data_IF_841935577636
#
_entry.id   IF_841935577636
#
_cell.length_a   1.000
_cell.length_b   1.000
_cell.length_c   1.000
_cell.angle_alpha   90.00
_cell.angle_beta   90.00
_cell.angle_gamma   90.00
#
_symmetry.space_group_name_H-M   'P 1'
#
loop_
_entity.id
_entity.type
_entity.pdbx_description
1 polymer ?
#
# COMPACT_ATOMS: atom_id res chain seq x y z
N UNK A 1 -56.89 11.24 -42.14
CA UNK A 1 -56.29 10.18 -42.56
C UNK A 1 -55.16 9.77 -41.39
N UNK A 2 -55.19 8.33 -41.51
CA UNK A 2 -54.95 7.89 -40.40
C UNK A 2 -53.19 8.29 -39.23
N UNK A 3 -52.66 9.38 -39.98
CA UNK A 3 -51.55 9.54 -39.82
C UNK A 3 -51.49 10.88 -38.60
N UNK A 4 -52.52 11.61 -38.56
CA UNK A 4 -52.96 12.83 -37.65
C UNK A 4 -53.25 12.06 -36.76
N UNK A 5 -53.67 10.68 -36.01
CA UNK A 5 -53.99 10.25 -34.52
C UNK A 5 -52.75 9.04 -34.34
N UNK A 6 -51.64 9.09 -35.50
CA UNK A 6 -50.09 8.83 -35.03
C UNK A 6 -49.33 10.21 -34.48
N UNK A 7 -49.80 11.16 -35.17
CA UNK A 7 -48.79 12.17 -34.68
C UNK A 7 -49.14 12.49 -33.45
N UNK A 8 -49.99 12.56 -33.05
CA UNK A 8 -50.48 13.17 -31.22
C UNK A 8 -50.37 11.65 -30.37
N UNK A 9 -50.38 10.70 -31.03
CA UNK A 9 -49.86 9.22 -29.89
C UNK A 9 -48.45 9.60 -30.05
N UNK A 10 -47.42 9.94 -30.95
CA UNK A 10 -46.28 10.05 -30.81
C UNK A 10 -45.60 10.67 -30.17
N UNK A 11 -46.29 11.97 -30.13
CA UNK A 11 -45.91 13.27 -28.96
C UNK A 11 -46.38 13.22 -27.91
N UNK A 12 -47.48 12.02 -27.26
CA UNK A 12 -48.14 11.71 -26.09
C UNK A 12 -47.06 10.84 -25.28
N UNK A 13 -46.33 10.51 -25.87
CA UNK A 13 -45.09 9.17 -25.76
C UNK A 13 -43.78 10.02 -25.24
N UNK A 14 -43.40 11.14 -25.98
CA UNK A 14 -42.28 11.94 -25.50
C UNK A 14 -42.39 12.87 -24.92
N UNK A 15 -43.58 12.87 -23.91
CA UNK A 15 -43.69 14.00 -22.53
C UNK A 15 -43.20 12.98 -21.02
N UNK A 16 -41.99 11.82 -21.30
CA UNK A 16 -41.33 11.31 -20.25
C UNK A 16 -40.34 12.48 -20.02
N UNK A 17 -41.10 13.73 -18.98
CA UNK A 17 -40.29 14.42 -18.10
C UNK A 17 -38.93 13.53 -17.66
N UNK A 18 -38.15 13.99 -17.98
CA UNK A 18 -36.50 13.44 -17.42
C UNK A 18 -36.71 14.27 -15.63
N UNK A 19 -37.84 13.61 -15.07
CA UNK A 19 -37.10 13.35 -13.53
C UNK A 19 -35.78 13.55 -13.22
N UNK A 20 -34.82 14.61 -13.29
CA UNK A 20 -33.43 14.41 -12.98
C UNK A 20 -33.51 13.54 -11.79
N UNK A 21 -33.13 12.71 -11.31
CA UNK A 21 -33.65 12.12 -9.78
C UNK A 21 -31.67 12.49 -9.80
N UNK A 22 -32.02 12.96 -8.25
CA UNK A 22 -31.01 13.86 -8.08
C UNK A 22 -29.69 12.60 -7.27
N UNK A 23 -29.21 12.11 -7.48
CA UNK A 23 -28.43 10.72 -6.87
C UNK A 23 -27.11 11.57 -5.84
N UNK A 24 -27.54 11.59 -4.60
CA UNK A 24 -26.99 12.01 -3.48
C UNK A 24 -25.62 11.38 -4.03
N UNK A 25 -24.26 11.66 -3.93
CA UNK A 25 -23.11 11.27 -4.18
C UNK A 25 -22.25 11.20 -2.71
N UNK A 26 -22.14 10.84 -2.13
CA UNK A 26 -21.35 10.19 -0.90
C UNK A 26 -19.47 10.23 -1.24
N UNK A 27 -18.92 10.37 -0.33
CA UNK A 27 -18.02 9.77 -0.40
C UNK A 27 -17.72 8.40 0.17
N UNK A 28 -16.91 7.63 -0.79
CA UNK A 28 -16.53 6.05 0.32
C UNK A 28 -15.94 6.62 1.57
N UNK A 29 -16.19 5.98 2.83
CA UNK A 29 -15.60 6.18 3.96
C UNK A 29 -15.95 4.83 4.13
N UNK A 30 -14.70 4.61 5.01
CA UNK A 30 -15.28 3.03 5.61
C UNK A 30 -14.63 3.02 7.02
N UNK A 31 -15.00 2.75 8.55
CA UNK A 31 -14.78 2.49 9.31
C UNK A 31 -13.51 2.20 9.36
N UNK A 32 -12.59 2.43 10.50
CA UNK A 32 -11.32 1.72 11.17
C UNK A 32 -12.03 0.02 12.07
N UNK A 33 -11.19 -0.65 12.12
CA UNK A 33 -11.19 -1.91 13.13
C UNK A 33 -11.67 -1.66 14.23
N UNK A 34 -12.41 -2.10 14.73
CA UNK A 34 -12.86 -2.18 16.22
C UNK A 34 -12.02 -3.12 16.79
N UNK A 35 -11.27 -2.70 18.37
CA UNK A 35 -10.39 -2.99 18.67
C UNK A 35 -10.95 -4.22 19.72
N UNK A 36 -11.85 -3.98 20.38
CA UNK A 36 -13.07 -4.77 21.28
C UNK A 36 -13.49 -6.04 21.01
N UNK A 37 -13.10 -6.83 21.95
CA UNK A 37 -13.35 -8.59 22.05
C UNK A 37 -14.91 -8.63 22.53
N UNK A 38 -15.56 -7.31 23.26
CA UNK A 38 -16.23 -7.88 24.12
C UNK A 38 -17.70 -6.01 24.20
N UNK A 39 -18.38 -6.28 25.17
CA UNK A 39 -18.99 -4.94 25.39
C UNK A 39 -18.15 -3.84 26.01
N UNK A 40 -18.39 -2.72 25.32
CA UNK A 40 -17.79 -1.23 26.22
C UNK A 40 -17.67 -0.22 25.20
N UNK A 41 -16.63 0.74 25.81
CA UNK A 41 -16.60 2.18 24.39
C UNK A 41 -15.28 1.67 23.35
N UNK A 42 -16.15 1.74 21.70
CA UNK A 42 -15.29 1.78 20.95
C UNK A 42 -13.74 1.64 21.08
N UNK A 43 -13.01 1.44 20.45
CA UNK A 43 -11.51 1.67 20.36
C UNK A 43 -11.01 0.90 18.71
N UNK A 44 -10.21 1.86 18.45
CA UNK A 44 -9.58 1.50 17.22
C UNK A 44 -8.30 0.39 17.81
N UNK A 45 -7.81 -0.23 16.35
CA UNK A 45 -6.23 -0.87 16.63
C UNK A 45 -5.10 -0.19 15.78
N UNK A 46 -3.83 -0.25 16.44
CA UNK A 46 -2.58 0.11 15.78
C UNK A 46 -1.88 -1.06 15.31
N UNK A 47 -1.91 -0.83 13.74
CA UNK A 47 -0.96 -2.00 13.63
C UNK A 47 0.34 -1.88 13.18
N UNK A 48 0.73 -1.06 13.61
CA UNK A 48 2.10 -0.68 13.61
C UNK A 48 2.76 -0.56 15.14
N UNK A 49 3.97 -0.67 15.64
CA UNK A 49 4.73 -0.71 16.73
C UNK A 49 4.60 0.66 16.91
N UNK A 50 4.36 1.11 18.07
CA UNK A 50 4.48 2.69 18.96
C UNK A 50 5.88 3.29 19.14
N UNK A 51 7.09 2.40 18.76
CA UNK A 51 8.33 2.56 18.93
C UNK A 51 8.85 3.77 17.64
N UNK A 52 9.92 4.64 17.87
CA UNK A 52 10.90 5.23 17.05
C UNK A 52 11.77 4.18 16.22
N UNK A 53 11.24 2.99 16.34
CA UNK A 53 12.31 2.27 15.76
C UNK A 53 12.34 1.50 14.10
N UNK A 54 12.01 2.53 13.30
CA UNK A 54 11.87 1.81 11.90
C UNK A 54 11.55 1.22 11.17
N UNK A 55 9.84 0.42 12.35
CA UNK A 55 9.24 -0.60 11.48
C UNK A 55 8.01 -0.18 10.08
N UNK A 56 8.52 1.17 9.95
CA UNK A 56 8.42 1.56 8.26
C UNK A 56 9.47 0.50 7.33
N UNK A 57 10.46 0.65 7.61
CA UNK A 57 11.20 0.07 6.95
C UNK A 57 11.28 -1.76 7.29
N UNK A 58 11.50 -1.99 8.62
CA UNK A 58 11.36 -3.41 9.12
C UNK A 58 10.64 -4.16 9.24
N UNK A 59 9.55 -3.44 8.67
CA UNK A 59 8.17 -4.37 9.51
C UNK A 59 7.40 -3.98 11.08
N UNK A 60 6.20 -4.25 10.94
CA UNK A 60 5.65 -4.01 12.81
C UNK A 60 5.52 -5.56 13.19
N UNK A 61 5.23 -6.21 12.19
CA UNK A 61 5.52 -7.82 12.62
C UNK A 61 6.18 -9.10 12.06
N UNK A 62 6.65 -9.62 12.67
CA UNK A 62 7.91 -11.02 12.27
C UNK A 62 7.60 -11.35 10.66
N UNK A 63 6.31 -12.00 10.27
CA UNK A 63 6.08 -11.75 8.60
C UNK A 63 6.49 -11.01 7.73
N UNK A 64 6.13 -9.33 8.33
CA UNK A 64 6.62 -8.01 7.86
C UNK A 64 7.70 -7.90 6.99
N UNK A 65 8.53 -8.05 8.76
CA UNK A 65 10.12 -7.98 8.53
C UNK A 65 10.76 -9.22 7.36
N UNK A 66 10.25 -10.37 7.43
CA UNK A 66 10.76 -11.42 6.82
C UNK A 66 10.32 -11.18 5.29
N UNK A 67 9.47 -10.64 4.77
CA UNK A 67 9.04 -10.37 3.42
C UNK A 67 10.21 -9.07 2.77
N UNK A 68 10.98 -8.48 3.99
CA UNK A 68 11.91 -7.21 3.06
C UNK A 68 13.24 -7.93 3.33
N UNK A 69 13.78 -8.90 3.72
CA UNK A 69 14.92 -9.29 4.34
C UNK A 69 15.53 -10.36 3.15
N UNK A 70 16.69 -10.45 2.66
CA UNK A 70 17.27 -11.21 1.53
C UNK A 70 17.15 -12.60 2.50
N UNK A 71 17.87 -12.55 3.69
CA UNK A 71 18.57 -13.53 4.35
C UNK A 71 20.13 -13.88 3.89
N UNK A 72 20.61 -13.08 3.36
CA UNK A 72 21.65 -13.27 2.97
C UNK A 72 22.34 -11.65 3.81
N UNK A 73 23.95 -11.37 4.21
CA UNK A 73 24.83 -11.02 4.68
C UNK A 73 24.12 -9.84 5.46
N UNK A 74 22.55 -10.25 5.97
CA UNK A 74 21.90 -9.12 7.03
C UNK A 74 21.58 -8.38 6.12
N UNK A 75 21.43 -8.32 4.92
CA UNK A 75 20.54 -7.31 3.77
C UNK A 75 19.46 -7.46 4.09
N UNK A 76 18.63 -5.77 3.32
CA UNK A 76 17.51 -6.05 3.28
C UNK A 76 16.71 -6.17 1.58
N UNK A 77 16.19 -6.67 0.93
CA UNK A 77 15.96 -6.50 -0.41
C UNK A 77 16.00 -5.29 -1.32
N UNK A 78 16.16 -5.19 -2.64
CA UNK A 78 16.55 -4.09 -2.84
C UNK A 78 16.22 -5.22 -4.73
N UNK A 79 15.57 -3.76 -5.34
CA UNK A 79 15.55 -4.59 -6.77
C UNK A 79 16.15 -3.49 -7.42
N UNK A 80 17.04 -4.32 -8.29
CA UNK A 80 17.66 -4.01 -9.59
C UNK A 80 19.19 -3.35 -8.96
N UNK A 81 20.43 -3.87 -9.86
CA UNK A 81 21.40 -4.00 -9.34
C UNK A 81 22.20 -2.36 -9.53
N UNK A 82 21.57 -1.81 -10.46
CA UNK A 82 22.20 -0.79 -11.37
C UNK A 82 21.19 0.52 -10.68
N UNK A 83 20.21 0.56 -9.46
CA UNK A 83 19.50 1.26 -8.82
C UNK A 83 18.99 1.68 -7.61
N UNK A 84 19.12 0.21 -7.06
CA UNK A 84 18.94 0.63 -5.44
C UNK A 84 17.46 0.32 -5.14
N UNK A 85 16.25 0.33 -6.13
CA UNK A 85 15.16 0.43 -5.71
C UNK A 85 14.36 -0.52 -4.87
N UNK A 86 13.16 0.34 -4.35
CA UNK A 86 12.74 -1.08 -3.53
C UNK A 86 11.86 -2.15 -4.29
N UNK A 87 11.79 -3.21 -4.12
CA UNK A 87 10.83 -4.48 -4.79
C UNK A 87 9.37 -4.01 -4.94
N UNK A 88 9.34 -4.33 -6.25
CA UNK A 88 7.88 -4.06 -6.37
C UNK A 88 7.20 -5.00 -5.87
N UNK A 89 5.55 -4.12 -5.11
CA UNK A 89 4.40 -5.17 -5.20
C UNK A 89 4.33 -6.37 -5.91
N UNK A 90 3.78 -7.47 -5.13
CA UNK A 90 3.45 -8.69 -5.55
C UNK A 90 2.05 -8.32 -6.80
N UNK A 91 2.22 -8.78 -7.85
CA UNK A 91 1.15 -8.17 -8.98
C UNK A 91 -0.70 -8.59 -8.44
N UNK A 92 -0.74 -9.31 -7.70
CA UNK A 92 -2.38 -9.26 -6.68
C UNK A 92 -2.58 -8.57 -5.86
N UNK A 93 -1.14 -7.89 -5.54
CA UNK A 93 -1.68 -6.85 -3.81
C UNK A 93 -2.46 -5.47 -4.66
N UNK A 94 -3.98 -5.77 -3.84
CA UNK A 94 -5.16 -4.82 -3.73
C UNK A 94 -4.84 -3.32 -3.35
N UNK A 95 -3.82 -3.33 -2.51
CA UNK A 95 -3.31 -1.84 -2.37
C UNK A 95 -2.82 -0.92 -3.09
N UNK A 96 -1.83 -1.82 -4.34
CA UNK A 96 -1.61 -0.75 -5.32
C UNK A 96 -2.45 -0.22 -6.18
N UNK A 97 -2.96 0.69 -6.80
CA UNK A 97 -4.07 1.73 -7.83
C UNK A 97 -3.10 1.71 -9.15
N UNK A 98 -1.69 1.46 -9.22
CA UNK A 98 -0.84 2.03 -10.48
C UNK A 98 -1.66 0.56 -11.09
N UNK A 99 -0.81 1.31 -12.57
CA UNK A 99 -1.46 0.36 -13.64
C UNK A 99 0.24 0.13 -14.50
N UNK A 100 0.45 -0.92 -15.15
CA UNK A 100 2.01 -0.90 -16.31
C UNK A 100 1.48 0.30 -17.03
N UNK A 101 2.69 0.93 -16.99
CA UNK A 101 4.36 0.61 -16.26
C UNK A 101 4.55 0.70 -15.52
N UNK A 102 4.00 1.75 -14.38
CA UNK A 102 3.92 2.02 -13.41
C UNK A 102 3.58 1.23 -11.39
N UNK A 103 5.03 1.05 -11.19
CA UNK A 103 5.10 0.05 -9.89
C UNK A 103 4.43 0.94 -8.75
N UNK A 104 4.01 -0.02 -7.57
CA UNK A 104 4.13 0.27 -6.30
C UNK A 104 5.16 -0.77 -5.69
N UNK A 105 5.57 -0.44 -4.60
CA UNK A 105 6.78 -0.89 -4.13
C UNK A 105 6.51 -1.41 -2.72
N UNK A 106 7.32 -2.00 -2.14
CA UNK A 106 6.95 -3.39 -1.15
C UNK A 106 8.41 -3.00 -0.32
N UNK A 107 7.84 -2.60 1.23
CA UNK A 107 8.87 -1.97 2.66
C UNK A 107 8.29 -2.72 3.58
N UNK A 108 8.68 -2.31 5.13
CA UNK A 108 8.02 -2.82 6.07
C UNK A 108 6.35 -2.09 6.65
N UNK A 109 6.08 -1.55 5.98
CA UNK A 109 4.64 -0.44 5.73
C UNK A 109 4.17 -0.67 4.33
N UNK A 110 2.72 -1.15 4.07
CA UNK A 110 2.28 -1.30 2.75
C UNK A 110 1.81 0.50 2.36
N UNK A 111 1.87 1.55 3.02
CA UNK A 111 1.80 2.72 2.53
C UNK A 111 2.63 3.63 1.85
N UNK A 112 4.26 2.85 1.92
CA UNK A 112 5.04 3.43 1.46
C UNK A 112 4.98 4.00 -0.19
N UNK A 113 3.95 3.70 -0.66
CA UNK A 113 3.82 4.14 -2.34
C UNK A 113 3.00 4.85 -2.14
N UNK A 114 2.51 5.53 -0.68
CA UNK A 114 0.82 6.40 -1.00
C UNK A 114 1.17 7.95 -1.58
N UNK A 115 2.38 8.44 -1.22
CA UNK A 115 3.17 9.64 -2.06
C UNK A 115 4.45 9.53 -2.24
N UNK A 116 5.21 10.08 -3.54
CA UNK A 116 5.90 9.70 -4.41
C UNK A 116 7.32 10.46 -3.65
N UNK A 117 6.96 11.31 -2.60
CA UNK A 117 8.23 11.96 -1.82
C UNK A 117 8.39 10.40 -0.24
N UNK A 118 7.73 9.99 -0.09
CA UNK A 118 8.00 8.37 0.76
C UNK A 118 8.89 7.09 0.42
N UNK A 119 8.90 7.02 -0.67
CA UNK A 119 10.21 6.41 -1.66
C UNK A 119 10.97 6.28 -1.61
N UNK A 120 11.36 7.90 -1.82
CA UNK A 120 13.09 7.89 -1.88
C UNK A 120 13.89 8.04 -0.33
N UNK A 121 12.51 7.74 0.98
CA UNK A 121 13.03 8.18 2.08
C UNK A 121 13.76 6.77 2.71
N UNK A 122 12.10 5.85 2.18
CA UNK A 122 12.73 4.72 2.37
C UNK A 122 13.52 3.96 1.77
N UNK A 123 13.94 3.79 0.16
CA UNK A 123 15.13 3.90 -0.21
C UNK A 123 16.59 4.20 0.76
N UNK A 124 16.76 5.44 0.91
CA UNK A 124 17.67 5.94 1.65
C UNK A 124 17.78 5.15 3.05
N UNK A 125 16.82 4.63 3.93
CA UNK A 125 16.99 3.62 4.78
C UNK A 125 17.63 2.95 4.79
N UNK A 126 16.73 1.55 3.77
CA UNK A 126 17.38 0.13 3.11
C UNK A 126 18.64 0.40 2.69
N UNK A 127 19.63 1.27 2.04
CA UNK A 127 20.33 1.77 1.84
C UNK A 127 21.15 1.64 2.74
N UNK A 128 20.88 2.81 3.55
CA UNK A 128 22.21 2.73 4.76
C UNK A 128 21.94 1.61 5.64
N UNK A 129 21.16 1.30 5.88
CA UNK A 129 21.11 -0.54 6.22
C UNK A 129 22.18 -1.29 5.70
N UNK A 130 22.06 -1.80 4.48
CA UNK A 130 22.72 -2.45 3.68
C UNK A 130 24.26 -1.83 3.38
N UNK A 131 24.24 -0.61 3.43
CA UNK A 131 26.25 -0.09 3.82
C UNK A 131 26.35 -0.29 5.00
N UNK A 132 26.01 -0.19 6.14
CA UNK A 132 26.45 -0.42 7.69
C UNK A 132 26.44 -1.96 6.99
N UNK A 133 25.47 -3.16 7.36
CA UNK A 133 25.47 -4.54 7.14
C UNK A 133 27.05 -4.90 6.35
N UNK A 134 27.13 -4.68 5.05
CA UNK A 134 28.37 -4.83 4.48
C UNK A 134 29.50 -4.56 5.25
N UNK A 135 29.72 -2.84 5.78
CA UNK A 135 30.56 -2.77 7.03
C UNK A 135 30.93 -3.61 7.95
N UNK A 136 29.83 -4.07 8.74
CA UNK A 136 29.84 -5.40 9.98
C UNK A 136 30.45 -6.51 8.81
N UNK A 137 29.92 -7.00 8.28
CA UNK A 137 30.24 -8.34 7.40
C UNK A 137 31.67 -7.96 7.44
N UNK A 138 32.34 -7.17 6.91
CA UNK A 138 33.39 -7.05 6.88
C UNK A 138 34.89 -7.09 8.04
N UNK A 139 34.24 -6.24 8.80
CA UNK A 139 34.77 -6.71 9.76
C UNK A 139 34.89 -7.72 10.52
N UNK A 140 33.58 -8.55 10.61
CA UNK A 140 33.41 -9.53 11.42
C UNK A 140 32.94 -11.19 10.07
N UNK A 141 33.88 -11.95 9.45
CA UNK A 141 32.89 -12.38 8.43
C UNK A 141 32.35 -13.63 8.96
N UNK A 142 32.67 -14.38 10.36
CA UNK A 142 32.14 -15.33 10.83
C UNK A 142 30.67 -15.06 11.77
N UNK A 143 30.23 -13.62 11.45
CA UNK A 143 28.72 -13.34 12.45
C UNK A 143 28.01 -13.96 11.36
N UNK A 144 26.82 -14.68 11.67
CA UNK A 144 25.60 -15.16 10.96
C UNK A 144 24.43 -13.89 10.62
N UNK A 145 23.71 -13.88 9.24
CA UNK A 145 23.10 -13.06 8.86
C UNK A 145 22.38 -12.72 9.83
N UNK A 146 21.18 -13.25 10.47
CA UNK A 146 20.71 -12.87 11.98
C UNK A 146 21.33 -11.60 12.97
N UNK A 147 22.46 -11.90 13.22
CA UNK A 147 23.17 -10.78 13.69
C UNK A 147 24.12 -9.32 13.40
N UNK A 148 23.72 -9.88 11.96
CA UNK A 148 24.22 -8.53 10.99
C UNK A 148 23.49 -7.88 10.88
N UNK A 149 22.10 -8.00 10.78
CA UNK A 149 20.53 -7.63 10.36
C UNK A 149 20.20 -6.76 12.12
N UNK A 150 20.36 -7.60 12.63
CA UNK A 150 20.19 -6.95 14.34
C UNK A 150 20.99 -6.15 15.08
#
# INVERSE_FOLDING_TARGET
GVGDFLSRARQAVKAKSHVAVKVERCIRLTRALNAQQGLGVRTQINQNTHFLDLSTVYGSEECEGASVRTFMNGELKTYNNDGDLLPPQKKNDSNCQSKDPQLCFTTGDFRNSLHPGLVPLHITYIKEHNRIAGQFRKCNPDWPDQRIFE
#
